data_IF_032851279194
#
_entry.id   IF_032851279194
#
_cell.length_a   1.000
_cell.length_b   1.000
_cell.length_c   1.000
_cell.angle_alpha   90.00
_cell.angle_beta   90.00
_cell.angle_gamma   90.00
#
_symmetry.space_group_name_H-M   'P 1'
#
loop_
_entity.id
_entity.type
_entity.pdbx_description
1 polymer ?
#
# COMPACT_ATOMS: atom_id res chain seq x y z
N UNK A 1 -22.41 -28.08 3.43
CA UNK A 1 -23.07 -27.64 2.27
C UNK A 1 -22.51 -28.34 0.87
N UNK A 2 -22.86 -29.17 -0.10
CA UNK A 2 -22.87 -29.85 -0.90
C UNK A 2 -22.82 -29.02 -2.13
N UNK A 3 -21.78 -28.21 -2.69
CA UNK A 3 -21.47 -27.56 -3.93
C UNK A 3 -22.41 -28.62 -4.76
N UNK A 4 -23.67 -28.52 -5.43
CA UNK A 4 -24.40 -28.71 -6.29
C UNK A 4 -24.08 -28.19 -7.18
N UNK A 5 -23.70 -28.78 -8.74
CA UNK A 5 -23.60 -27.63 -9.66
C UNK A 5 -22.39 -26.88 -9.96
N UNK A 6 -21.13 -26.53 -9.20
CA UNK A 6 -20.05 -25.65 -9.30
C UNK A 6 -18.96 -26.27 -9.82
N UNK A 7 -18.93 -25.49 -11.24
CA UNK A 7 -18.17 -26.01 -12.50
C UNK A 7 -17.07 -25.22 -12.30
N UNK A 8 -15.79 -25.39 -12.12
CA UNK A 8 -14.48 -24.37 -11.93
C UNK A 8 -14.66 -24.19 -13.60
N UNK A 9 -14.46 -22.88 -13.76
CA UNK A 9 -13.49 -22.71 -15.53
C UNK A 9 -11.95 -22.20 -15.13
N UNK A 10 -11.59 -22.73 -15.64
CA UNK A 10 -9.88 -22.23 -15.92
C UNK A 10 -9.89 -20.84 -16.96
N UNK A 11 -9.64 -19.31 -16.44
CA UNK A 11 -9.57 -18.28 -17.21
C UNK A 11 -7.88 -17.76 -16.93
N UNK A 12 -6.94 -17.85 -18.17
CA UNK A 12 -6.16 -17.30 -17.85
C UNK A 12 -5.31 -18.16 -16.81
N UNK A 13 -5.26 -19.23 -16.50
CA UNK A 13 -4.49 -19.90 -15.37
C UNK A 13 -4.59 -19.86 -14.01
N UNK A 14 -5.90 -19.58 -14.05
CA UNK A 14 -6.55 -19.35 -12.73
C UNK A 14 -8.10 -20.23 -12.36
N UNK A 15 -8.43 -20.53 -11.52
CA UNK A 15 -9.48 -21.18 -11.60
C UNK A 15 -10.59 -20.07 -10.69
N UNK A 16 -11.52 -20.04 -11.61
CA UNK A 16 -12.30 -18.94 -11.53
C UNK A 16 -14.18 -19.51 -11.51
N UNK A 17 -14.71 -19.12 -10.48
CA UNK A 17 -16.21 -19.51 -10.48
C UNK A 17 -16.76 -18.95 -11.29
N UNK A 18 -18.06 -20.30 -11.48
CA UNK A 18 -18.85 -19.83 -12.58
C UNK A 18 -19.55 -18.34 -12.19
N UNK A 19 -19.90 -18.41 -11.21
CA UNK A 19 -21.15 -16.85 -10.47
C UNK A 19 -20.11 -15.86 -10.48
N UNK A 20 -18.35 -15.97 -10.67
CA UNK A 20 -17.59 -14.64 -10.44
C UNK A 20 -17.74 -14.32 -12.55
N UNK A 21 -17.62 -15.34 -13.08
CA UNK A 21 -18.00 -14.86 -14.67
C UNK A 21 -19.41 -14.30 -15.09
N UNK A 22 -20.29 -15.07 -14.86
CA UNK A 22 -21.73 -14.37 -14.54
C UNK A 22 -21.98 -12.83 -13.67
N UNK A 23 -21.22 -13.08 -12.59
CA UNK A 23 -21.69 -11.54 -12.32
C UNK A 23 -20.32 -10.54 -12.80
N UNK A 24 -19.78 -10.98 -13.54
CA UNK A 24 -18.90 -9.74 -13.91
C UNK A 24 -19.62 -9.19 -15.33
N UNK A 25 -19.91 -10.73 -15.70
CA UNK A 25 -21.12 -10.07 -17.57
C UNK A 25 -22.47 -9.78 -16.82
N UNK A 26 -22.78 -9.56 -16.13
CA UNK A 26 -24.07 -8.74 -15.41
C UNK A 26 -24.02 -7.49 -15.62
N UNK A 27 -22.69 -6.79 -14.55
CA UNK A 27 -22.13 -5.97 -14.13
C UNK A 27 -21.63 -4.97 -15.52
N UNK A 28 -21.25 -5.77 -16.82
CA UNK A 28 -20.68 -5.16 -17.90
C UNK A 28 -22.14 -4.86 -18.64
N UNK A 29 -22.93 -5.08 -18.48
CA UNK A 29 -24.69 -5.18 -19.22
C UNK A 29 -25.24 -4.08 -18.93
N UNK A 30 -24.78 -4.27 -17.34
CA UNK A 30 -25.41 -2.97 -16.80
C UNK A 30 -26.80 -3.76 -16.23
N UNK A 31 -26.88 -5.02 -16.38
CA UNK A 31 -28.29 -4.99 -15.71
C UNK A 31 -28.28 -4.85 -14.05
N UNK A 32 -27.41 -5.40 -13.48
CA UNK A 32 -27.22 -5.37 -12.09
C UNK A 32 -27.03 -3.81 -11.62
N UNK A 33 -28.20 -3.46 -11.40
CA UNK A 33 -27.72 -2.00 -10.22
C UNK A 33 -27.32 -2.11 -8.74
N UNK A 34 -26.33 -0.98 -8.88
CA UNK A 34 -25.72 -1.18 -7.41
C UNK A 34 -26.25 -1.31 -6.01
N UNK A 35 -27.35 -2.53 -6.18
CA UNK A 35 -27.99 -2.68 -5.10
C UNK A 35 -27.85 -3.70 -3.78
N UNK A 36 -29.23 -4.07 -3.38
CA UNK A 36 -28.95 -5.30 -2.28
C UNK A 36 -28.79 -6.53 -2.76
N UNK A 37 -29.10 -6.74 -4.01
CA UNK A 37 -29.30 -7.71 -4.09
C UNK A 37 -27.30 -7.97 -5.11
N UNK A 38 -26.69 -7.36 -5.80
CA UNK A 38 -25.54 -7.65 -6.18
C UNK A 38 -24.54 -7.32 -4.78
N UNK A 39 -25.03 -6.78 -3.41
CA UNK A 39 -24.54 -7.28 -2.22
C UNK A 39 -24.46 -8.76 -1.57
N UNK A 40 -25.67 -8.91 -1.85
CA UNK A 40 -25.95 -10.62 -1.38
C UNK A 40 -25.22 -11.53 -2.26
N UNK A 41 -24.95 -10.94 -3.52
CA UNK A 41 -23.99 -12.06 -4.43
C UNK A 41 -22.91 -12.43 -3.93
N UNK A 42 -22.36 -10.87 -3.79
CA UNK A 42 -21.16 -11.05 -3.85
C UNK A 42 -20.74 -11.64 -2.05
N UNK A 43 -21.20 -11.56 -0.81
CA UNK A 43 -21.64 -12.28 0.35
C UNK A 43 -21.30 -13.76 0.00
N UNK A 44 -22.23 -14.55 -0.20
CA UNK A 44 -22.42 -16.08 -1.32
C UNK A 44 -20.88 -16.06 -1.87
N UNK A 45 -20.37 -15.41 -2.84
CA UNK A 45 -19.22 -15.50 -3.04
C UNK A 45 -18.05 -15.21 -2.17
N UNK A 46 -18.10 -14.41 -1.08
CA UNK A 46 -17.27 -14.60 -0.19
C UNK A 46 -17.39 -15.78 0.77
N UNK A 47 -18.55 -16.17 1.06
CA UNK A 47 -18.67 -17.33 1.80
C UNK A 47 -17.80 -18.15 1.06
N UNK A 48 -18.44 -18.76 -0.14
CA UNK A 48 -17.63 -19.82 -0.78
C UNK A 48 -16.03 -19.93 -0.49
N UNK A 49 -15.60 -18.89 -0.86
CA UNK A 49 -13.79 -18.44 -0.79
C UNK A 49 -13.44 -19.01 0.63
N UNK A 50 -14.18 -18.65 1.53
CA UNK A 50 -14.34 -18.96 3.04
C UNK A 50 -14.07 -20.35 3.22
N UNK A 51 -15.05 -21.04 2.42
CA UNK A 51 -15.60 -22.26 2.50
C UNK A 51 -14.23 -23.28 1.83
N UNK A 52 -13.42 -22.84 1.35
CA UNK A 52 -12.46 -23.15 -0.13
C UNK A 52 -11.14 -23.14 0.52
N UNK A 53 -10.86 -21.72 1.35
CA UNK A 53 -10.24 -21.26 2.52
C UNK A 53 -9.78 -22.03 3.30
N UNK A 54 -10.91 -22.65 3.89
CA UNK A 54 -11.08 -23.69 5.33
C UNK A 54 -10.78 -25.66 4.56
N UNK A 55 -11.41 -25.34 3.76
CA UNK A 55 -10.81 -27.05 3.05
C UNK A 55 -9.74 -26.58 2.57
N UNK A 56 -9.10 -25.56 2.00
CA UNK A 56 -7.68 -25.60 1.84
C UNK A 56 -6.57 -25.90 2.51
N UNK A 57 -6.59 -25.38 3.66
CA UNK A 57 -6.22 -25.62 5.09
C UNK A 57 -6.61 -26.97 5.77
N UNK A 58 -7.74 -27.58 5.95
CA UNK A 58 -8.06 -28.43 6.34
C UNK A 58 -7.05 -29.58 5.58
N UNK A 59 -6.65 -29.66 4.15
CA UNK A 59 -5.74 -30.48 3.28
C UNK A 59 -4.37 -30.23 3.27
N UNK A 60 -4.30 -29.54 4.22
CA UNK A 60 -2.59 -28.64 3.99
C UNK A 60 -1.81 -28.50 3.04
N UNK A 61 -2.92 -27.67 2.23
CA UNK A 61 -2.43 -27.86 0.74
C UNK A 61 -2.13 -25.93 0.70
N UNK A 62 -0.83 -25.68 0.98
CA UNK A 62 -0.53 -23.97 1.47
C UNK A 62 -0.46 -23.65 0.04
N UNK A 63 -0.29 -24.38 -0.86
CA UNK A 63 -0.32 -23.44 -2.54
C UNK A 63 -1.55 -22.74 -2.22
N UNK A 64 -2.83 -23.48 -2.57
CA UNK A 64 -4.10 -22.73 -3.04
C UNK A 64 -4.53 -21.76 -1.85
N UNK A 65 -3.84 -22.09 -0.79
CA UNK A 65 -4.53 -21.25 0.35
C UNK A 65 -4.82 -19.31 0.42
N UNK A 66 -3.44 -19.23 -0.46
CA UNK A 66 -3.68 -17.40 -0.08
C UNK A 66 -4.40 -16.60 -1.66
N UNK A 67 -4.56 -18.21 -2.41
CA UNK A 67 -5.17 -17.36 -4.16
C UNK A 67 -6.66 -17.21 -3.37
N UNK A 68 -7.18 -18.00 -2.05
CA UNK A 68 -8.71 -18.23 -1.91
C UNK A 68 -8.42 -16.97 -0.39
N UNK A 69 -7.62 -16.60 -0.12
CA UNK A 69 -7.91 -15.77 1.02
C UNK A 69 -7.73 -14.25 0.04
N UNK A 70 -7.14 -14.03 -0.97
CA UNK A 70 -6.97 -13.05 -1.88
C UNK A 70 -8.39 -12.70 -2.72
N UNK A 71 -8.96 -13.76 -3.17
CA UNK A 71 -10.27 -13.91 -3.85
C UNK A 71 -11.75 -13.94 -2.20
N UNK A 72 -10.99 -14.15 -1.25
CA UNK A 72 -12.03 -13.80 -0.34
C UNK A 72 -12.20 -12.06 -0.16
N UNK A 73 -10.91 -11.43 0.13
CA UNK A 73 -10.67 -10.17 0.03
C UNK A 73 -11.19 -9.42 -0.77
N UNK A 74 -10.99 -9.62 -2.04
CA UNK A 74 -11.48 -8.98 -3.23
C UNK A 74 -12.69 -8.62 -3.08
N UNK A 75 -13.78 -10.17 -2.73
CA UNK A 75 -15.11 -9.69 -2.91
C UNK A 75 -15.27 -8.90 -1.51
N UNK A 76 -14.63 -8.83 -0.32
CA UNK A 76 -14.81 -8.16 0.52
C UNK A 76 -14.86 -6.84 0.46
N UNK A 77 -14.02 -6.54 -0.41
CA UNK A 77 -13.49 -5.47 -0.87
C UNK A 77 -14.61 -4.79 -1.60
N UNK A 78 -15.41 -5.51 -2.55
CA UNK A 78 -16.05 -5.24 -3.06
C UNK A 78 -17.22 -4.80 -3.15
N UNK A 79 -17.73 -5.85 -1.76
CA UNK A 79 -19.21 -5.18 -1.23
C UNK A 79 -19.03 -4.35 -0.46
N UNK A 80 -18.00 -4.00 -0.34
CA UNK A 80 -17.99 -3.06 0.91
C UNK A 80 -17.90 -1.50 0.43
N UNK A 81 -18.60 -0.54 0.61
CA UNK A 81 -18.80 1.13 0.10
C UNK A 81 -17.51 1.89 0.18
N UNK A 82 -17.09 2.19 -0.79
CA UNK A 82 -15.67 3.12 -1.38
C UNK A 82 -15.64 3.81 -0.57
N UNK A 83 -16.24 4.70 -0.05
CA UNK A 83 -16.19 5.95 0.98
C UNK A 83 -16.61 5.38 2.34
N UNK A 84 -16.84 3.98 2.76
CA UNK A 84 -16.62 3.38 4.40
C UNK A 84 -15.43 3.29 4.80
N UNK A 85 -15.42 4.05 5.93
CA UNK A 85 -13.96 3.40 6.64
C UNK A 85 -13.11 2.00 6.43
N UNK A 86 -14.11 0.85 6.55
CA UNK A 86 -13.39 -0.25 6.40
C UNK A 86 -13.24 -0.39 4.95
N UNK A 87 -13.54 0.58 3.64
CA UNK A 87 -13.73 0.13 2.72
C UNK A 87 -12.30 0.73 1.84
N UNK A 88 -12.23 2.45 2.57
CA UNK A 88 -10.71 3.31 2.64
C UNK A 88 -9.72 1.91 3.31
N UNK A 89 -9.81 1.62 4.13
CA UNK A 89 -8.58 0.94 5.26
C UNK A 89 -8.65 -0.39 3.88
N UNK A 90 -9.51 -1.10 3.56
CA UNK A 90 -9.56 -2.54 2.94
C UNK A 90 -8.75 -2.13 1.05
N UNK A 91 -9.16 -0.94 0.75
CA UNK A 91 -8.62 -0.29 -0.79
C UNK A 91 -6.78 0.13 -0.19
N UNK A 92 -6.36 0.94 0.78
CA UNK A 92 -5.34 1.05 1.13
C UNK A 92 -4.58 -0.16 1.54
N UNK A 93 -5.42 -0.75 2.10
CA UNK A 93 -4.36 -2.09 2.47
C UNK A 93 -3.78 -2.92 1.32
N UNK A 94 -4.78 -3.18 0.60
CA UNK A 94 -4.70 -3.92 -1.08
C UNK A 94 -4.07 -2.95 -1.82
N UNK A 95 -3.82 -1.53 -1.89
CA UNK A 95 -3.16 -0.81 -2.72
C UNK A 95 -1.53 -0.66 -2.36
N UNK A 96 -1.11 -0.56 -0.86
CA UNK A 96 -0.06 -0.87 -0.09
C UNK A 96 0.79 -2.41 -0.02
N UNK A 97 0.04 -3.18 -0.25
CA UNK A 97 0.52 -4.62 0.30
C UNK A 97 0.21 -5.76 -0.70
N UNK A 98 -0.57 -5.02 -1.15
CA UNK A 98 -1.55 -6.75 -2.19
C UNK A 98 -2.26 -8.03 -1.34
N UNK A 99 -3.03 -7.15 -0.06
CA UNK A 99 -3.50 -8.16 1.16
C UNK A 99 -2.43 -8.86 1.81
N UNK A 100 -1.47 -8.27 1.98
CA UNK A 100 0.08 -8.74 2.61
C UNK A 100 -0.01 -9.72 1.78
N UNK A 101 0.31 -10.25 0.71
CA UNK A 101 0.61 -11.53 -0.15
C UNK A 101 1.87 -11.25 -1.34
N UNK A 102 1.71 -9.76 -1.36
CA UNK A 102 3.04 -9.32 -2.39
C UNK A 102 3.80 -8.37 -2.05
N UNK A 103 5.39 -9.31 -1.40
CA UNK A 103 6.22 -8.41 -0.53
C UNK A 103 6.74 -7.55 -1.63
N UNK A 104 6.72 -7.99 -2.79
CA UNK A 104 7.53 -6.61 -4.01
C UNK A 104 6.97 -5.38 -4.12
N UNK A 105 5.29 -5.64 -3.84
CA UNK A 105 4.57 -4.32 -4.22
C UNK A 105 4.55 -3.51 -2.33
N UNK A 106 4.66 -4.18 -1.40
CA UNK A 106 5.10 -2.92 -0.02
C UNK A 106 6.22 -3.17 -0.42
N UNK A 107 7.74 -3.29 -1.14
CA UNK A 107 8.75 -3.18 -0.56
C UNK A 107 8.90 -1.70 -1.96
N UNK A 108 8.38 -1.85 -2.91
CA UNK A 108 7.85 -0.30 -3.78
C UNK A 108 7.69 1.07 -2.76
N UNK A 109 6.00 0.39 -1.85
CA UNK A 109 5.46 1.41 -1.31
C UNK A 109 6.81 1.76 -0.41
N UNK A 110 7.38 0.79 0.03
CA UNK A 110 8.28 1.55 1.67
C UNK A 110 9.44 2.19 0.78
N UNK A 111 9.63 1.95 -0.42
CA UNK A 111 10.57 2.34 -1.06
C UNK A 111 10.62 4.21 -0.90
N UNK A 112 9.31 4.13 -1.61
CA UNK A 112 8.24 5.35 -2.46
C UNK A 112 8.56 6.33 -1.13
N UNK A 113 7.92 5.69 -0.07
CA UNK A 113 8.10 6.34 1.17
C UNK A 113 8.89 6.70 1.60
N UNK A 114 10.21 6.41 1.70
CA UNK A 114 11.17 6.54 2.01
C UNK A 114 11.99 8.01 1.17
N UNK A 115 11.85 7.71 -0.55
CA UNK A 115 12.55 8.35 -0.78
C UNK A 115 11.59 10.20 -0.82
N UNK A 116 10.01 9.66 -0.37
CA UNK A 116 9.20 10.99 -0.26
C UNK A 116 9.27 11.52 0.76
N UNK A 117 10.11 11.09 2.00
CA UNK A 117 10.44 11.46 3.22
C UNK A 117 12.14 12.47 3.12
N UNK A 118 12.64 11.65 2.57
CA UNK A 118 13.78 12.19 2.08
C UNK A 118 13.91 13.72 1.11
N UNK A 119 12.90 13.74 0.14
CA UNK A 119 12.57 14.88 -0.79
C UNK A 119 11.86 15.92 0.33
N UNK A 120 10.71 15.43 1.27
CA UNK A 120 10.31 16.34 1.91
C UNK A 120 11.03 17.08 2.87
N UNK A 121 12.16 16.14 3.77
CA UNK A 121 12.74 16.78 4.23
C UNK A 121 13.79 17.82 4.07
N UNK A 122 14.32 17.66 2.94
CA UNK A 122 15.67 18.29 2.46
C UNK A 122 15.25 19.69 1.46
N UNK A 123 13.64 19.68 1.20
CA UNK A 123 13.11 20.66 0.72
C UNK A 123 12.38 21.68 2.28
N UNK A 124 12.15 21.15 3.28
CA UNK A 124 12.04 22.07 4.55
C UNK A 124 13.28 22.46 4.87
N UNK A 125 13.92 22.05 5.22
CA UNK A 125 15.61 21.78 5.76
C UNK A 125 15.73 21.71 6.91
N UNK A 126 16.98 21.59 7.44
CA UNK A 126 17.15 21.03 8.82
C UNK A 126 18.40 22.18 9.06
N UNK A 127 18.79 22.11 10.35
CA UNK A 127 19.73 23.20 10.84
C UNK A 127 20.60 22.55 12.12
N UNK A 128 21.82 23.08 12.07
CA UNK A 128 23.40 22.40 12.79
C UNK A 128 23.08 22.92 14.21
N UNK A 129 24.47 22.89 14.56
CA UNK A 129 24.30 23.21 16.14
C UNK A 129 24.77 24.77 16.04
N UNK A 130 24.82 25.17 14.67
CA UNK A 130 25.29 26.46 14.54
C UNK A 130 24.28 27.45 13.97
N UNK A 131 23.33 26.60 13.92
CA UNK A 131 22.43 27.16 13.08
C UNK A 131 22.48 27.61 12.08
N UNK A 132 23.17 26.98 11.17
CA UNK A 132 23.40 26.96 9.83
C UNK A 132 22.08 26.02 8.79
N UNK A 133 21.78 26.69 7.82
CA UNK A 133 20.64 26.19 7.03
C UNK A 133 20.84 25.02 5.98
N UNK A 134 20.57 24.07 5.99
CA UNK A 134 20.90 23.22 5.04
C UNK A 134 19.51 22.87 4.34
N UNK A 135 19.50 22.93 3.09
CA UNK A 135 18.24 23.14 2.33
C UNK A 135 18.38 22.51 1.04
N UNK A 136 17.43 21.61 0.20
CA UNK A 136 17.69 21.14 -1.22
C UNK A 136 16.92 22.97 -1.48
N UNK A 137 17.35 23.42 -2.18
CA UNK A 137 16.67 24.67 -3.01
C UNK A 137 17.00 24.38 -4.32
N UNK A 138 15.31 24.03 -4.65
CA UNK A 138 14.62 23.42 -6.34
C UNK A 138 15.48 23.64 -7.54
N UNK A 139 14.94 23.09 -8.36
CA UNK A 139 15.08 22.65 -10.03
C UNK A 139 14.75 24.10 -10.88
N UNK A 140 15.38 24.72 -11.25
CA UNK A 140 15.40 26.17 -12.10
C UNK A 140 14.59 26.00 -13.43
N UNK A 141 12.93 26.24 -13.38
CA UNK A 141 12.58 26.62 -15.01
C UNK A 141 12.88 28.31 -15.00
N UNK A 142 13.58 28.27 -15.80
CA UNK A 142 14.11 29.73 -16.29
C UNK A 142 12.85 30.23 -17.06
N UNK A 143 12.10 31.42 -16.15
CA UNK A 143 10.84 31.72 -16.06
C UNK A 143 11.25 33.58 -16.36
N UNK A 144 10.71 34.23 -17.98
CA UNK A 144 12.16 35.21 -18.56
C UNK A 144 12.01 36.38 -17.67
N UNK A 145 11.81 36.71 -16.19
CA UNK A 145 12.20 37.76 -15.37
C UNK A 145 13.27 37.65 -14.45
N UNK A 146 14.45 36.74 -14.92
CA UNK A 146 15.61 37.80 -14.11
C UNK A 146 15.87 37.01 -12.75
N UNK A 147 15.28 36.51 -11.85
CA UNK A 147 15.67 35.89 -10.73
C UNK A 147 16.32 34.85 -10.37
N UNK A 148 18.16 35.05 -10.16
CA UNK A 148 18.66 33.45 -10.45
C UNK A 148 18.56 32.95 -8.89
N UNK A 149 18.11 31.90 -8.52
CA UNK A 149 18.33 31.01 -7.62
C UNK A 149 19.64 29.72 -8.29
N UNK A 150 19.93 29.49 -7.11
CA UNK A 150 21.06 28.09 -7.46
C UNK A 150 20.73 26.85 -7.20
N UNK A 151 20.72 25.61 -7.51
CA UNK A 151 20.30 24.35 -7.42
C UNK A 151 21.75 24.00 -6.36
N UNK A 152 21.69 23.96 -5.12
CA UNK A 152 22.49 23.42 -4.38
C UNK A 152 22.44 22.29 -3.82
N UNK A 153 23.03 20.99 -4.92
CA UNK A 153 23.16 19.64 -4.30
C UNK A 153 23.63 19.45 -3.56
N UNK A 154 25.10 19.46 -2.99
CA UNK A 154 26.02 19.77 -1.92
C UNK A 154 25.76 19.49 -1.26
N UNK A 155 24.37 20.03 -0.37
CA UNK A 155 23.66 19.98 1.16
C UNK A 155 22.44 18.77 0.74
N UNK A 156 22.47 18.11 -0.62
CA UNK A 156 21.14 17.14 -0.07
C UNK A 156 21.80 15.71 0.56
N UNK A 157 22.90 15.07 0.19
CA UNK A 157 23.45 14.18 0.89
C UNK A 157 23.31 14.44 2.30
N UNK A 158 23.79 15.74 2.95
CA UNK A 158 23.63 15.77 4.35
C UNK A 158 21.94 15.57 4.93
N UNK A 159 21.08 16.39 4.29
CA UNK A 159 19.78 16.57 4.20
C UNK A 159 18.98 14.99 4.03
N UNK A 160 20.04 13.91 3.19
CA UNK A 160 19.44 12.72 2.92
C UNK A 160 19.76 11.98 3.97
N UNK A 161 21.08 12.07 4.60
CA UNK A 161 21.17 11.07 5.56
C UNK A 161 20.62 11.09 6.87
N UNK A 162 20.54 12.51 6.85
CA UNK A 162 19.75 12.88 8.18
C UNK A 162 18.20 12.45 8.20
N UNK A 163 17.64 12.46 6.91
CA UNK A 163 16.14 11.70 6.28
C UNK A 163 16.13 9.97 6.99
N UNK A 164 17.49 9.66 6.63
CA UNK A 164 17.78 8.05 6.84
C UNK A 164 17.77 7.93 8.06
N UNK A 165 18.50 8.41 8.91
CA UNK A 165 19.06 8.48 10.08
C UNK A 165 17.70 9.05 10.79
N UNK A 166 16.58 9.29 10.98
CA UNK A 166 15.54 9.97 11.54
C UNK A 166 14.86 8.87 10.98
N UNK A 167 14.40 8.26 10.00
CA UNK A 167 13.27 6.88 9.18
C UNK A 167 13.85 5.67 10.22
N UNK A 168 15.24 5.62 10.18
CA UNK A 168 15.94 4.28 10.46
C UNK A 168 15.38 4.40 12.63
N UNK A 169 14.96 5.54 13.00
CA UNK A 169 15.25 5.72 14.60
C UNK A 169 16.81 6.01 14.91
N UNK A 170 17.87 6.51 14.55
CA UNK A 170 18.93 6.85 14.35
C UNK A 170 19.00 7.96 15.34
N UNK A 171 19.60 8.26 16.28
CA UNK A 171 20.11 9.61 17.32
C UNK A 171 20.68 10.33 16.69
N UNK A 172 20.87 11.27 16.05
CA UNK A 172 21.59 12.26 15.51
C UNK A 172 21.77 13.60 16.18
N UNK A 173 22.20 13.95 17.40
CA UNK A 173 22.24 15.24 18.03
C UNK A 173 22.88 16.67 17.29
N UNK A 174 23.15 16.15 16.14
CA UNK A 174 24.28 17.24 15.54
C UNK A 174 22.38 18.35 14.55
N UNK A 175 21.74 17.55 13.95
CA UNK A 175 20.81 18.14 13.34
C UNK A 175 19.52 18.29 13.69
N UNK A 176 18.84 19.48 13.83
CA UNK A 176 17.46 20.32 14.36
C UNK A 176 16.67 20.37 13.30
N UNK A 177 15.01 20.05 13.19
CA UNK A 177 14.58 20.15 12.23
C UNK A 177 14.62 22.10 11.93
N UNK A 178 14.71 22.58 11.00
CA UNK A 178 15.09 23.77 10.81
C UNK A 178 13.21 24.86 11.37
N UNK A 179 11.99 24.22 10.83
CA UNK A 179 10.70 24.59 11.13
C UNK A 179 9.88 23.64 11.39
N UNK A 180 8.73 23.74 11.83
CA UNK A 180 7.55 23.33 12.20
C UNK A 180 7.04 22.24 11.18
N UNK A 181 7.48 22.74 10.01
CA UNK A 181 6.93 21.72 8.70
C UNK A 181 7.63 20.69 8.42
N UNK A 182 9.48 20.33 8.33
CA UNK A 182 10.33 19.14 8.98
C UNK A 182 10.16 18.47 9.97
N UNK A 183 9.86 19.22 10.78
CA UNK A 183 9.09 18.30 12.23
C UNK A 183 8.16 17.83 11.90
N UNK A 184 7.08 18.08 11.33
CA UNK A 184 5.62 17.28 11.09
C UNK A 184 6.04 15.78 10.16
N UNK A 185 6.56 16.74 8.85
CA UNK A 185 7.35 16.00 7.82
C UNK A 185 7.96 14.72 8.21
N UNK A 186 8.95 14.84 9.40
CA UNK A 186 9.92 13.93 10.51
C UNK A 186 8.95 12.56 11.36
N UNK A 187 8.11 13.39 11.36
CA UNK A 187 6.84 12.51 12.51
C UNK A 187 6.20 11.78 11.70
N UNK A 188 5.41 12.48 10.28
CA UNK A 188 4.39 11.31 9.58
C UNK A 188 5.53 10.13 8.48
N UNK A 189 6.86 10.72 8.71
CA UNK A 189 7.90 10.22 7.90
C UNK A 189 8.20 8.88 8.75
N UNK A 190 8.55 9.21 10.13
CA UNK A 190 8.19 8.00 11.04
C UNK A 190 6.88 7.17 11.01
N UNK A 191 5.85 7.40 11.41
CA UNK A 191 4.58 6.83 11.25
C UNK A 191 4.16 5.94 10.15
N UNK A 192 4.72 6.48 8.73
CA UNK A 192 4.34 5.90 7.72
C UNK A 192 5.17 4.57 7.37
N UNK A 193 6.80 4.91 7.52
CA UNK A 193 7.95 4.08 8.00
C UNK A 193 7.77 2.86 8.33
N UNK A 194 7.36 2.98 9.83
CA UNK A 194 6.98 1.91 11.04
C UNK A 194 5.89 1.06 10.49
N UNK A 195 4.66 1.76 10.09
CA UNK A 195 3.44 1.03 9.71
C UNK A 195 3.94 0.07 8.18
N UNK A 196 4.55 0.63 7.32
CA UNK A 196 4.66 0.13 6.18
C UNK A 196 5.97 -1.13 6.34
N UNK A 197 7.17 -0.96 7.04
CA UNK A 197 7.58 -1.62 7.78
C UNK A 197 7.20 -2.99 8.27
N UNK A 198 5.81 -2.78 8.89
CA UNK A 198 5.38 -4.01 9.81
C UNK A 198 4.48 -4.77 8.34
N UNK A 199 3.74 -3.99 7.85
CA UNK A 199 3.41 -4.78 6.70
C UNK A 199 4.03 -5.68 5.34
N UNK A 200 5.22 -5.04 5.22
CA UNK A 200 6.52 -6.17 4.55
C UNK A 200 7.03 -6.71 5.77
N UNK A 201 7.12 -6.95 6.50
CA UNK A 201 6.95 -8.21 7.41
C UNK A 201 6.51 -8.74 7.63
N UNK A 202 5.22 -8.29 7.72
CA UNK A 202 3.92 -9.11 7.94
C UNK A 202 3.77 -10.28 6.22
N UNK A 203 3.92 -9.36 4.82
CA UNK A 203 4.14 -9.91 3.73
C UNK A 203 5.11 -11.04 3.46
N UNK A 204 6.43 -10.60 4.08
CA UNK A 204 7.85 -12.03 4.00
C UNK A 204 7.64 -12.82 4.74
N UNK A 205 6.74 -12.62 6.06
CA UNK A 205 6.47 -13.85 6.73
C UNK A 205 5.00 -14.73 6.47
N UNK A 206 4.46 -13.93 5.84
CA UNK A 206 3.25 -15.18 5.03
C UNK A 206 4.06 -15.87 3.89
N UNK A 207 5.07 -15.19 3.10
CA UNK A 207 5.53 -15.87 1.81
C UNK A 207 6.49 -16.79 2.66
N UNK A 208 7.00 -16.63 3.57
CA UNK A 208 8.08 -17.94 4.40
C UNK A 208 7.41 -19.00 4.85
N UNK A 209 6.18 -18.84 5.47
CA UNK A 209 5.36 -19.69 5.86
C UNK A 209 4.63 -20.72 4.63
N UNK A 210 5.12 -20.83 3.63
CA UNK A 210 4.96 -21.19 2.09
C UNK A 210 6.05 -22.00 2.36
#
# INVERSE_FOLDING_TARGET
MDFINCNFTEIKGRYVFFDETEYSEDLKKGDLKEGEESRNRLRQIEELYRAMKEQSRAKNNMYDYPYWHMSEKEMQRKRTPFWSFNGLLLNAYHLVSGYGEEPKRAAWWLFGFIVAAIIAISSFGIKDSDNNLYKAEGIRFEHARGHSYYLKLDQFPTTALYALETLTYVKTPEFTPANNKTRTARLLGRIFTTLQFTLFAFALRNRFRR
#
